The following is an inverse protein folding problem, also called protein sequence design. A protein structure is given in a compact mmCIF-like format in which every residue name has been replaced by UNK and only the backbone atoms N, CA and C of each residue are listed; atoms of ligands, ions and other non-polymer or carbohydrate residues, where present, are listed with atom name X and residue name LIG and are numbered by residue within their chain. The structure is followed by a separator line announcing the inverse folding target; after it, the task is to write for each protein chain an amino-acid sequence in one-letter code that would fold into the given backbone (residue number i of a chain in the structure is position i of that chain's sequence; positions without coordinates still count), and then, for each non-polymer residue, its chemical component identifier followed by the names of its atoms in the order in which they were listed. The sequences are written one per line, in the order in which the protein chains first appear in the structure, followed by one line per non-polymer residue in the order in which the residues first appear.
data_IF_870012602085
#
_entry.id   IF_870012602085
#
_cell.length_a   1.000
_cell.length_b   1.000
_cell.length_c   1.000
_cell.angle_alpha   90.00
_cell.angle_beta   90.00
_cell.angle_gamma   90.00
#
_symmetry.space_group_name_H-M   'P 1'
#
loop_
_entity.id
_entity.type
_entity.pdbx_description
1 polymer ?
#
# COMPACT_ATOMS: atom_id res chain seq x y z
N UNK A 1 3.98 -22.92 15.77
CA UNK A 1 3.12 -21.66 15.03
C UNK A 1 3.65 -20.52 16.13
N UNK A 2 4.25 -19.51 15.16
CA UNK A 2 4.36 -17.95 16.48
C UNK A 2 2.96 -17.43 15.82
N UNK A 3 2.75 -16.66 17.05
CA UNK A 3 1.46 -16.24 17.18
C UNK A 3 1.99 -14.94 16.49
N UNK A 4 1.05 -14.35 15.62
CA UNK A 4 1.40 -13.05 14.90
C UNK A 4 0.84 -12.06 15.93
N UNK A 5 1.90 -11.46 16.49
CA UNK A 5 2.09 -10.51 17.78
C UNK A 5 2.15 -8.93 17.07
N UNK A 6 1.25 -8.36 17.06
CA UNK A 6 1.51 -6.67 16.34
C UNK A 6 2.70 -6.19 17.64
N UNK A 7 3.00 -5.04 17.02
CA UNK A 7 3.76 -4.72 17.76
C UNK A 7 3.29 -3.15 18.80
N UNK A 8 3.77 -3.51 19.81
CA UNK A 8 3.56 -2.27 20.92
C UNK A 8 3.04 -1.49 20.85
N UNK A 9 2.29 -0.27 21.24
CA UNK A 9 1.74 1.32 20.25
C UNK A 9 3.13 2.06 21.12
N UNK A 10 3.22 1.74 22.01
CA UNK A 10 4.53 2.90 22.48
C UNK A 10 5.87 2.69 21.60
N UNK A 11 5.88 1.06 21.08
CA UNK A 11 6.83 1.40 20.44
C UNK A 11 6.91 1.96 18.47
N UNK A 12 6.00 1.87 18.19
CA UNK A 12 5.04 2.53 17.29
C UNK A 12 6.55 3.61 16.85
N UNK A 13 6.96 3.89 15.07
CA UNK A 13 7.77 5.04 14.92
C UNK A 13 7.39 4.81 13.43
N UNK A 14 8.13 5.90 12.72
CA UNK A 14 7.90 6.45 11.18
C UNK A 14 7.65 5.14 10.44
N UNK A 15 8.34 3.64 10.61
CA UNK A 15 8.39 2.76 9.81
C UNK A 15 6.92 1.76 10.07
N UNK A 16 6.56 2.10 10.87
CA UNK A 16 5.01 1.34 10.92
C UNK A 16 3.64 2.18 10.27
N UNK A 17 2.95 1.85 9.57
CA UNK A 17 2.27 2.47 8.49
C UNK A 17 1.33 3.01 9.42
N UNK A 18 0.80 2.66 10.45
CA UNK A 18 -0.47 2.86 10.79
C UNK A 18 0.09 4.57 11.38
N UNK A 19 1.12 4.66 12.06
CA UNK A 19 2.22 5.86 12.19
C UNK A 19 2.71 6.75 11.24
N UNK A 20 3.13 6.10 10.25
CA UNK A 20 3.36 6.62 9.11
C UNK A 20 2.35 7.67 8.50
N UNK A 21 1.33 6.83 8.34
CA UNK A 21 -0.32 7.51 7.77
C UNK A 21 -0.61 8.58 8.35
N UNK A 22 -0.76 8.45 9.69
CA UNK A 22 -1.26 9.87 10.86
C UNK A 22 -0.12 10.60 10.99
N UNK A 23 1.19 10.70 10.82
CA UNK A 23 2.27 11.94 10.63
C UNK A 23 1.76 12.50 9.16
N UNK A 24 1.89 11.48 8.45
CA UNK A 24 1.44 12.07 6.33
C UNK A 24 0.32 12.17 6.33
N UNK A 25 -1.02 12.55 7.37
CA UNK A 25 -1.93 12.95 6.98
C UNK A 25 -2.04 14.45 7.64
N UNK A 26 -0.64 15.09 8.07
CA UNK A 26 -0.35 16.38 8.13
C UNK A 26 -0.48 16.73 7.00
N UNK A 27 -0.68 18.00 6.67
CA UNK A 27 -0.60 18.32 5.22
C UNK A 27 0.53 19.51 5.28
N UNK A 28 1.37 20.02 6.28
CA UNK A 28 2.81 20.79 5.82
C UNK A 28 3.79 19.69 5.68
N UNK A 29 3.30 18.16 6.95
CA UNK A 29 4.08 16.98 6.50
C UNK A 29 4.09 16.37 4.52
N UNK A 30 3.04 16.11 4.25
CA UNK A 30 2.97 15.58 2.79
C UNK A 30 3.23 17.24 1.98
N UNK A 31 3.03 18.02 1.98
CA UNK A 31 3.40 19.21 1.53
C UNK A 31 4.93 19.14 0.98
N UNK A 32 5.28 19.66 1.94
CA UNK A 32 6.97 19.48 2.32
C UNK A 32 7.44 18.05 1.59
N UNK A 33 7.30 17.32 2.33
CA UNK A 33 7.56 15.88 1.20
C UNK A 33 7.92 15.68 -0.30
N UNK A 34 6.11 16.13 -0.53
CA UNK A 34 5.86 16.07 -2.23
C UNK A 34 6.98 16.80 -2.86
N UNK A 35 7.17 18.22 -2.52
CA UNK A 35 7.97 19.51 -3.24
C UNK A 35 9.29 18.83 -3.13
N UNK A 36 9.73 18.03 -1.93
CA UNK A 36 11.45 18.08 -1.81
C UNK A 36 11.70 16.69 -2.79
N UNK A 37 10.66 15.65 -2.59
CA UNK A 37 11.50 14.57 -3.17
C UNK A 37 11.05 14.45 -4.58
N UNK A 38 9.64 15.04 -5.57
CA UNK A 38 9.56 15.57 -6.91
C UNK A 38 10.09 16.72 -7.54
N UNK A 39 10.18 17.60 -6.78
CA UNK A 39 11.26 18.93 -7.29
C UNK A 39 9.96 19.53 -7.70
N UNK A 40 9.10 20.25 -7.40
CA UNK A 40 8.01 20.49 -7.76
C UNK A 40 7.70 21.75 -6.74
N UNK A 41 7.14 23.28 -6.98
CA UNK A 41 6.18 24.20 -6.30
C UNK A 41 4.78 23.55 -5.95
N UNK A 42 4.20 23.33 -5.10
CA UNK A 42 2.71 22.77 -4.53
C UNK A 42 2.41 24.27 -3.64
N UNK A 43 1.29 24.88 -4.21
CA UNK A 43 0.85 25.96 -3.22
C UNK A 43 -0.02 25.41 -2.00
N UNK A 44 -1.21 24.78 -2.19
CA UNK A 44 -2.01 23.73 -1.30
C UNK A 44 -2.53 22.46 -1.93
N UNK A 45 -2.49 21.59 -0.83
CA UNK A 45 -2.73 20.20 -0.71
C UNK A 45 -4.19 20.33 -0.15
N UNK A 46 -4.99 18.72 -0.35
CA UNK A 46 -5.70 18.53 0.40
C UNK A 46 -5.56 17.39 1.14
N UNK A 47 -5.20 16.64 1.96
CA UNK A 47 -4.98 15.12 2.02
C UNK A 47 -6.49 14.40 2.73
N UNK A 48 -6.40 13.61 1.81
CA UNK A 48 -7.53 12.42 1.67
C UNK A 48 -7.00 11.39 2.57
N UNK A 49 -6.87 11.57 4.08
CA UNK A 49 -6.95 10.38 4.94
C UNK A 49 -7.66 10.03 5.71
N UNK A 50 -7.62 8.36 5.56
CA UNK A 50 -8.98 7.40 6.23
C UNK A 50 -10.00 7.31 5.51
N UNK A 51 -9.84 5.79 5.29
CA UNK A 51 -10.99 4.93 4.79
C UNK A 51 -11.95 5.72 4.20
N UNK A 52 -11.74 6.13 2.57
CA UNK A 52 -12.64 5.34 1.40
C UNK A 52 -11.78 4.16 1.00
N UNK A 53 -12.36 3.22 1.55
CA UNK A 53 -12.55 1.88 0.74
C UNK A 53 -13.43 2.18 -0.50
N UNK A 54 -12.86 2.76 -1.74
CA UNK A 54 -13.73 2.05 -3.18
C UNK A 54 -14.22 1.31 -2.70
N UNK A 55 -15.60 0.84 -1.44
CA UNK A 55 -15.79 -0.20 -1.27
C UNK A 55 -16.96 -0.30 -2.72
N UNK A 56 -16.52 -0.86 -3.86
CA UNK A 56 -17.58 -1.50 -4.90
C UNK A 56 -17.45 -2.86 -4.55
N UNK A 57 -18.47 -3.06 -4.52
CA UNK A 57 -19.49 -4.52 -4.25
C UNK A 57 -18.36 -5.35 -5.31
N UNK A 58 -17.82 -5.02 -6.77
CA UNK A 58 -17.80 -5.68 -7.93
C UNK A 58 -16.36 -6.07 -7.66
N UNK A 59 -15.45 -5.21 -7.21
CA UNK A 59 -14.08 -5.21 -7.32
C UNK A 59 -13.26 -4.64 -6.00
N UNK A 60 -12.22 -5.06 -6.22
CA UNK A 60 -11.03 -4.93 -5.14
C UNK A 60 -11.12 -3.81 -4.61
N UNK A 61 -11.44 -3.60 -3.16
CA UNK A 61 -11.27 -2.29 -2.26
C UNK A 61 -10.14 -1.75 -2.23
N UNK A 62 -9.64 -0.71 -2.41
CA UNK A 62 -7.97 -0.11 -2.49
C UNK A 62 -8.05 0.72 -0.70
N UNK A 63 -7.24 0.52 -0.06
CA UNK A 63 -7.06 1.81 0.83
C UNK A 63 -5.31 1.64 0.44
N UNK A 64 -5.39 3.25 0.50
CA UNK A 64 -4.55 4.34 0.28
C UNK A 64 -3.78 4.15 1.84
N UNK A 65 -2.89 4.22 1.87
CA UNK A 65 -1.57 5.05 2.97
C UNK A 65 -2.03 6.35 3.12
N UNK A 66 -1.81 6.92 2.15
CA UNK A 66 -1.72 8.40 2.13
C UNK A 66 -2.15 9.17 0.70
N UNK A 67 -3.36 9.05 0.72
CA UNK A 67 -4.08 10.12 -0.94
C UNK A 67 -3.70 11.45 -0.57
N UNK A 68 -3.63 12.53 -1.19
CA UNK A 68 -3.61 13.64 -1.50
C UNK A 68 -3.39 14.25 -2.68
N UNK A 69 -4.31 15.56 -3.02
CA UNK A 69 -4.82 16.48 -3.94
C UNK A 69 -4.06 17.77 -3.94
N UNK A 70 -3.69 18.03 -4.90
CA UNK A 70 -3.15 19.67 -4.62
C UNK A 70 -4.23 20.52 -5.40
N UNK A 71 -4.45 21.58 -4.57
CA UNK A 71 -5.62 22.53 -4.79
C UNK A 71 -5.13 23.72 -5.68
N UNK A 72 -5.43 23.81 -6.85
CA UNK A 72 -4.84 25.03 -8.13
C UNK A 72 -5.63 26.30 -7.88
N UNK A 73 -5.90 27.01 -7.59
CA UNK A 73 -6.68 28.72 -7.68
C UNK A 73 -6.70 28.77 -8.64
N UNK A 74 -7.94 28.86 -9.48
CA UNK A 74 -8.11 29.09 -10.89
C UNK A 74 -8.48 30.90 -10.65
N UNK A 75 -9.11 31.14 -11.89
CA UNK A 75 -9.59 32.18 -12.36
C UNK A 75 -10.69 32.74 -11.55
N UNK A 76 -11.19 33.89 -11.22
CA UNK A 76 -12.30 34.07 -10.37
C UNK A 76 -12.41 33.38 -8.80
N UNK A 77 -11.25 33.00 -8.49
CA UNK A 77 -11.43 32.70 -7.01
C UNK A 77 -11.96 30.86 -6.70
N UNK A 78 -12.17 30.10 -7.74
CA UNK A 78 -12.46 28.54 -8.23
C UNK A 78 -11.33 28.02 -7.59
N UNK A 79 -11.40 27.03 -7.19
CA UNK A 79 -10.33 25.44 -6.82
C UNK A 79 -10.31 24.75 -7.88
N UNK A 80 -9.38 24.28 -8.66
CA UNK A 80 -9.40 23.11 -9.27
C UNK A 80 -8.67 21.68 -8.74
N UNK A 81 -9.09 20.78 -8.91
CA UNK A 81 -7.41 19.85 -8.88
C UNK A 81 -6.66 19.36 -9.41
N UNK A 82 -5.89 20.00 -9.00
CA UNK A 82 -4.62 19.89 -9.79
C UNK A 82 -3.75 18.22 -9.72
N UNK A 83 -2.67 18.31 -9.54
CA UNK A 83 -1.83 16.73 -9.44
C UNK A 83 -2.50 15.80 -8.38
N UNK A 84 -2.67 14.39 -8.43
CA UNK A 84 -2.85 13.59 -7.26
C UNK A 84 -1.23 12.99 -7.20
N UNK A 85 -1.43 12.24 -5.49
CA UNK A 85 -0.17 12.09 -5.34
C UNK A 85 -0.53 10.97 -4.28
N UNK A 86 0.15 9.66 -4.13
CA UNK A 86 -0.76 8.61 -3.04
C UNK A 86 1.00 8.36 -2.48
N UNK A 87 1.27 8.09 -1.21
CA UNK A 87 2.70 8.19 -0.71
C UNK A 87 2.35 7.09 0.26
N UNK A 88 2.70 5.66 0.14
CA UNK A 88 2.78 3.82 0.55
C UNK A 88 4.08 3.81 0.85
N UNK A 89 3.68 3.80 2.13
CA UNK A 89 4.82 3.23 2.90
C UNK A 89 5.01 0.98 2.99
N UNK A 90 5.94 0.84 2.28
CA UNK A 90 6.06 -0.94 1.80
C UNK A 90 6.93 -1.36 2.27
N UNK A 91 6.64 -2.02 3.43
CA UNK A 91 8.40 -2.86 4.17
C UNK A 91 8.13 -3.96 4.05
N UNK A 92 7.34 -4.65 3.02
CA UNK A 92 7.78 -5.97 2.68
C UNK A 92 7.89 -5.71 1.19
N UNK A 93 8.09 -7.17 0.58
CA UNK A 93 8.44 -7.15 -0.70
C UNK A 93 7.35 -8.12 -0.99
N UNK A 94 6.25 -7.59 -1.89
CA UNK A 94 5.08 -8.50 -1.86
C UNK A 94 5.01 -9.08 -2.93
N UNK A 95 5.43 -8.38 -4.16
CA UNK A 95 6.16 -8.46 -5.33
C UNK A 95 5.00 -8.47 -6.53
N UNK A 96 4.00 -7.73 -5.76
CA UNK A 96 3.07 -7.44 -6.60
C UNK A 96 2.56 -5.74 -7.01
N UNK A 97 3.76 -4.80 -6.17
CA UNK A 97 3.68 -3.73 -6.02
C UNK A 97 3.40 -2.72 -7.63
N UNK A 98 4.46 -3.26 -8.37
CA UNK A 98 4.25 -2.92 -9.71
C UNK A 98 2.75 -2.88 -10.32
N UNK A 99 2.45 -3.62 -10.37
CA UNK A 99 0.91 -3.68 -10.34
C UNK A 99 -0.18 -3.07 -9.68
N UNK A 100 0.25 -3.34 -8.47
CA UNK A 100 -0.52 -2.64 -7.30
C UNK A 100 -0.68 -0.47 -7.82
N UNK A 101 0.55 -0.25 -7.75
CA UNK A 101 0.71 0.86 -7.98
C UNK A 101 -0.44 1.66 -9.91
N UNK A 102 0.02 0.56 -10.87
CA UNK A 102 -1.37 0.62 -12.09
C UNK A 102 -2.54 0.72 -11.80
N UNK A 103 -3.31 -0.68 -10.75
CA UNK A 103 -4.54 -0.52 -10.26
C UNK A 103 -4.73 1.15 -9.41
N UNK A 104 -3.63 1.47 -8.80
CA UNK A 104 -4.09 2.41 -7.64
C UNK A 104 -4.18 3.70 -9.04
N UNK A 105 -3.26 3.93 -9.55
CA UNK A 105 -3.95 4.70 -10.69
C UNK A 105 -5.09 4.81 -11.00
N UNK A 106 -5.79 3.50 -11.36
CA UNK A 106 -7.19 3.21 -12.39
C UNK A 106 -8.08 3.97 -11.60
N UNK A 107 -8.01 3.78 -10.20
CA UNK A 107 -8.79 3.96 -9.02
C UNK A 107 -9.24 5.67 -8.82
N UNK A 108 -8.20 5.84 -8.95
CA UNK A 108 -7.88 7.51 -8.84
C UNK A 108 -8.55 8.00 -10.08
N UNK A 109 -8.59 7.71 -11.45
CA UNK A 109 -9.14 7.94 -12.52
C UNK A 109 -11.11 7.98 -12.34
N UNK A 110 -11.01 6.38 -11.62
CA UNK A 110 -12.08 6.56 -11.33
C UNK A 110 -12.91 7.54 -11.06
N UNK A 111 -12.39 7.94 -9.79
CA UNK A 111 -12.73 9.33 -8.36
C UNK A 111 -12.77 10.37 -9.27
N UNK A 112 -11.74 10.71 -10.36
CA UNK A 112 -11.84 11.67 -11.07
C UNK A 112 -13.14 11.93 -12.07
N UNK A 113 -13.04 11.01 -13.05
CA UNK A 113 -14.13 11.04 -13.58
C UNK A 113 -15.50 10.36 -13.76
N UNK A 114 -16.35 11.47 -13.72
CA UNK A 114 -17.56 11.93 -13.72
C UNK A 114 -18.24 10.83 -15.25
N UNK A 115 -19.42 10.43 -14.53
CA UNK A 115 -20.17 10.01 -16.06
C UNK A 115 -20.39 11.20 -17.32
N UNK A 116 -19.54 11.46 -18.17
CA UNK A 116 -19.64 12.06 -19.46
C UNK A 116 -18.35 13.40 -19.24
N UNK A 117 -17.34 13.33 -18.19
CA UNK A 117 -16.67 14.09 -18.29
C UNK A 117 -15.49 13.43 -19.35
N UNK A 118 -14.61 15.02 -19.86
CA UNK A 118 -13.68 14.56 -20.67
C UNK A 118 -12.48 13.85 -20.70
N UNK A 119 -11.89 12.97 -21.18
CA UNK A 119 -10.70 12.06 -20.54
C UNK A 119 -9.12 13.39 -20.38
N UNK A 120 -9.75 14.77 -21.38
CA UNK A 120 -8.38 15.80 -21.23
C UNK A 120 -8.47 16.51 -19.59
N UNK A 121 -9.73 15.77 -18.74
CA UNK A 121 -10.06 16.26 -17.68
C UNK A 121 -9.08 15.69 -16.98
N UNK A 122 -8.48 14.55 -16.61
CA UNK A 122 -7.54 13.14 -15.98
C UNK A 122 -6.35 14.24 -15.35
N UNK A 123 -6.43 13.99 -14.39
CA UNK A 123 -5.03 14.78 -13.41
C UNK A 123 -3.83 13.91 -13.26
N UNK A 124 -2.82 14.57 -13.42
CA UNK A 124 -1.24 14.08 -13.83
C UNK A 124 -1.38 13.59 -12.61
N UNK A 125 -1.35 12.04 -12.18
CA UNK A 125 -0.41 11.00 -10.84
C UNK A 125 0.88 10.73 -10.54
N UNK A 126 1.18 10.85 -9.72
CA UNK A 126 2.35 10.31 -8.68
C UNK A 126 1.78 8.94 -7.69
N UNK A 127 2.21 7.74 -8.08
CA UNK A 127 2.13 6.88 -6.60
C UNK A 127 3.91 6.89 -6.38
N UNK A 128 3.90 7.10 -4.91
CA UNK A 128 5.17 6.75 -4.26
C UNK A 128 5.30 5.95 -3.41
N UNK A 129 6.17 4.94 -3.35
CA UNK A 129 6.45 3.66 -2.69
C UNK A 129 8.01 4.37 -1.93
N UNK A 130 7.42 3.91 -0.65
CA UNK A 130 8.83 4.24 0.39
C UNK A 130 9.03 2.67 0.85
N UNK A 131 10.35 2.52 0.39
CA UNK A 131 10.80 1.13 0.65
C UNK A 131 12.00 0.75 1.26
N UNK A 132 12.26 -0.10 2.64
CA UNK A 132 13.22 -0.31 3.12
C UNK A 132 14.67 -1.13 2.04
N UNK A 133 13.81 -2.01 1.13
CA UNK A 133 14.76 -3.24 0.37
C UNK A 133 14.60 -2.86 -1.41
N UNK A 134 15.58 -2.80 -1.89
CA UNK A 134 15.55 -2.50 -3.64
C UNK A 134 14.57 -3.98 -3.91
N UNK A 135 13.45 -3.65 -4.59
CA UNK A 135 12.38 -4.60 -4.87
C UNK A 135 12.61 -4.81 -6.20
N UNK A 136 13.55 -4.19 -6.82
CA UNK A 136 13.84 -4.36 -8.61
C UNK A 136 15.19 -4.81 -8.62
N UNK A 137 16.10 -4.89 -7.74
CA UNK A 137 17.33 -5.74 -7.65
C UNK A 137 18.46 -5.43 -8.50
N UNK A 138 18.19 -3.54 -9.12
CA UNK A 138 19.09 -3.27 -9.49
C UNK A 138 20.12 -2.42 -9.36
N UNK A 139 20.04 -2.08 -8.01
CA UNK A 139 21.38 -1.09 -7.26
C UNK A 139 21.02 0.27 -6.67
N UNK A 140 19.72 0.72 -7.48
CA UNK A 140 19.33 2.16 -7.12
C UNK A 140 18.92 2.69 -6.12
N UNK A 141 19.09 3.87 -5.94
CA UNK A 141 18.64 4.32 -4.09
C UNK A 141 17.07 5.02 -5.02
N UNK A 142 16.96 5.16 -6.27
CA UNK A 142 15.53 5.92 -6.27
C UNK A 142 15.26 5.21 -7.78
N UNK A 143 14.10 5.06 -8.28
CA UNK A 143 13.66 4.23 -9.62
C UNK A 143 12.81 5.30 -9.77
N UNK A 144 12.67 6.28 -11.18
CA UNK A 144 11.46 6.47 -11.15
C UNK A 144 10.90 6.32 -12.64
N UNK A 145 9.42 6.03 -13.11
CA UNK A 145 9.04 5.49 -13.90
C UNK A 145 7.86 5.87 -14.49
N UNK A 146 7.84 5.87 -16.09
CA UNK A 146 6.56 6.74 -16.75
C UNK A 146 7.19 5.66 -18.27
N UNK A 147 5.81 6.18 -18.97
CA UNK A 147 5.61 5.18 -20.11
C UNK A 147 5.89 5.85 -21.41
N UNK A 148 7.33 5.17 -21.91
CA UNK A 148 7.99 5.70 -23.48
C UNK A 148 8.07 5.20 -24.26
N UNK A 149 8.20 5.45 -25.80
CA UNK A 149 8.55 4.18 -26.81
C UNK A 149 9.72 3.67 -26.74
N UNK A 150 9.56 2.29 -27.02
CA UNK A 150 10.12 1.21 -26.99
C UNK A 150 11.81 1.24 -27.43
N UNK A 151 12.05 1.68 -28.42
CA UNK A 151 13.20 1.83 -29.37
C UNK A 151 13.80 2.98 -29.20
N UNK A 152 12.57 4.36 -28.90
CA UNK A 152 13.85 5.83 -28.72
C UNK A 152 13.03 6.13 -27.00
N UNK A 153 13.31 6.17 -26.04
CA UNK A 153 12.81 6.31 -24.59
C UNK A 153 12.89 7.73 -24.26
N UNK A 154 13.27 8.31 -25.54
CA UNK A 154 13.53 10.22 -25.31
C UNK A 154 11.89 10.07 -25.34
N UNK A 155 11.15 9.61 -26.04
CA UNK A 155 9.76 10.01 -26.52
C UNK A 155 9.04 9.58 -25.58
N UNK A 156 8.56 10.17 -25.00
CA UNK A 156 7.53 10.05 -24.21
C UNK A 156 6.21 9.85 -24.12
N UNK A 157 4.98 8.53 -24.13
CA UNK A 157 3.89 9.09 -23.93
C UNK A 157 2.87 10.16 -23.47
N UNK A 158 3.12 10.53 -22.41
CA UNK A 158 2.57 11.89 -22.04
C UNK A 158 1.08 11.16 -21.44
N UNK A 159 1.25 9.95 -21.27
CA UNK A 159 -0.22 9.82 -20.17
C UNK A 159 -0.35 10.25 -18.45
N UNK A 160 0.74 10.88 -18.22
CA UNK A 160 1.32 11.67 -16.65
C UNK A 160 1.22 10.77 -15.80
N UNK A 161 1.29 9.73 -15.77
CA UNK A 161 1.54 8.59 -15.22
C UNK A 161 2.88 7.96 -14.57
N UNK A 162 3.32 8.83 -13.13
CA UNK A 162 4.26 8.77 -12.94
C UNK A 162 4.56 7.79 -11.73
N UNK A 163 5.59 6.75 -11.64
CA UNK A 163 5.80 5.84 -10.67
C UNK A 163 7.29 6.03 -9.97
N UNK A 164 6.98 5.81 -8.45
CA UNK A 164 8.56 6.66 -7.98
C UNK A 164 8.79 5.12 -6.72
N UNK A 165 10.13 5.05 -6.62
CA UNK A 165 10.36 4.10 -5.69
C UNK A 165 11.42 4.60 -4.87
N UNK A 166 11.28 4.85 -3.63
CA UNK A 166 12.70 4.92 -2.68
C UNK A 166 12.92 3.94 -2.11
N UNK A 167 14.22 3.76 -1.79
CA UNK A 167 14.93 2.35 -0.87
C UNK A 167 15.83 3.53 -0.21
N UNK A 168 15.02 3.44 0.98
CA UNK A 168 15.35 3.89 1.72
C UNK A 168 16.70 3.72 2.29
N UNK A 169 17.02 2.28 2.99
CA UNK A 169 18.07 1.94 3.01
C UNK A 169 19.74 2.13 2.76
N UNK A 170 19.02 2.47 1.60
CA UNK A 170 20.54 3.12 0.42
C UNK A 170 20.26 4.93 0.26
N UNK A 171 20.06 5.50 2.05
CA UNK A 171 20.13 6.95 1.75
C UNK A 171 21.67 7.73 1.18
N UNK A 172 22.37 6.70 2.27
CA UNK A 172 23.68 7.74 1.60
C UNK A 172 23.72 7.45 0.13
N UNK A 173 23.90 7.12 -0.97
CA UNK A 173 23.78 6.86 -2.70
C UNK A 173 22.97 8.07 -2.98
N UNK A 174 22.06 8.72 -2.16
CA UNK A 174 20.92 9.34 -3.12
C UNK A 174 21.50 11.18 -3.18
N UNK A 175 22.21 11.21 -4.38
CA UNK A 175 22.48 12.83 -4.98
C UNK A 175 22.09 13.86 -3.88
N UNK A 176 20.54 13.63 -3.91
CA UNK A 176 19.44 15.09 -3.38
C UNK A 176 19.73 15.04 -2.13
N UNK A 177 20.10 16.09 -1.99
CA UNK A 177 19.83 16.28 -0.14
C UNK A 177 18.85 16.07 0.74
N UNK A 178 17.46 16.38 0.34
CA UNK A 178 16.29 17.01 0.57
C UNK A 178 15.91 15.61 0.95
N UNK A 179 15.66 14.44 -0.38
CA UNK A 179 15.56 13.39 -0.35
C UNK A 179 15.76 12.08 0.55
N UNK A 180 17.48 12.66 -0.03
CA UNK A 180 18.30 11.71 1.36
C UNK A 180 18.00 11.52 3.12
N UNK A 181 17.33 12.66 3.23
CA UNK A 181 17.41 13.62 4.62
C UNK A 181 15.92 13.00 4.93
N UNK A 182 15.38 12.61 4.36
CA UNK A 182 13.74 11.96 4.31
C UNK A 182 14.01 10.67 4.56
N UNK A 183 15.26 9.72 3.56
CA UNK A 183 15.20 8.25 3.06
C UNK A 183 16.25 7.63 4.50
N UNK A 184 17.27 8.67 4.99
CA UNK A 184 17.85 8.68 6.20
C UNK A 184 17.19 8.91 7.87
N UNK A 185 16.40 9.16 7.81
CA UNK A 185 15.20 9.28 8.75
C UNK A 185 14.51 8.17 8.86
N UNK A 186 13.65 7.92 7.85
CA UNK A 186 13.08 6.36 7.65
C UNK A 186 13.90 5.17 8.00
N UNK A 187 15.68 5.30 7.73
CA UNK A 187 16.35 4.06 8.10
C UNK A 187 16.96 4.19 9.07
N UNK A 188 16.67 5.39 10.09
CA UNK A 188 18.22 5.49 10.94
C UNK A 188 17.48 5.97 12.06
N UNK A 189 16.04 6.68 11.75
CA UNK A 189 15.20 7.53 12.82
C UNK A 189 15.94 8.84 13.45
N UNK A 190 16.84 9.35 12.79
CA UNK A 190 18.10 10.47 13.41
C UNK A 190 17.36 11.37 13.08
N UNK A 191 17.18 12.37 13.49
CA UNK A 191 16.10 13.94 13.02
C UNK A 191 17.38 14.51 13.46
N UNK A 192 18.53 15.28 12.78
CA UNK A 192 19.39 16.47 12.95
C UNK A 192 18.92 17.53 12.69
N UNK A 193 17.81 17.64 11.24
CA UNK A 193 17.85 19.18 11.08
C UNK A 193 16.20 19.33 11.78
N UNK A 194 15.66 20.50 11.77
CA UNK A 194 14.99 21.19 11.95
C UNK A 194 13.92 20.76 11.44
N UNK A 195 13.44 20.20 9.85
CA UNK A 195 12.52 19.63 9.18
C UNK A 195 12.17 18.00 10.14
N UNK A 196 13.23 17.18 10.32
CA UNK A 196 13.28 16.17 10.67
C UNK A 196 12.55 16.14 11.76
N UNK A 197 13.58 16.97 12.92
CA UNK A 197 12.79 17.11 14.58
C UNK A 197 11.20 17.69 14.20
N UNK A 198 10.81 18.44 13.33
CA UNK A 198 8.97 18.06 13.47
C UNK A 198 8.73 17.03 13.09
N UNK A 199 8.93 16.37 12.38
CA UNK A 199 8.08 15.05 11.65
C UNK A 199 8.38 13.86 12.94
N UNK A 200 9.47 14.01 14.08
CA UNK A 200 9.35 13.18 14.65
C UNK A 200 9.04 13.48 15.95
N UNK A 201 8.98 15.21 16.56
CA UNK A 201 7.76 15.04 17.13
C UNK A 201 6.63 15.38 17.13
N UNK A 202 6.25 15.02 15.82
CA UNK A 202 4.14 14.52 15.33
C UNK A 202 4.37 12.88 15.65
N UNK A 203 5.39 11.94 15.66
CA UNK A 203 5.42 10.47 15.56
C UNK A 203 5.56 10.44 17.74
N UNK A 204 6.18 11.15 18.16
CA UNK A 204 6.32 11.50 19.35
C UNK A 204 4.99 11.82 20.31
N UNK A 205 4.38 12.73 19.98
CA UNK A 205 2.50 13.46 19.70
C UNK A 205 1.79 12.37 19.84
N UNK A 206 1.92 11.82 18.70
CA UNK A 206 0.94 10.31 18.34
C UNK A 206 0.86 9.34 19.43
N UNK A 207 2.05 8.81 19.40
CA UNK A 207 2.46 7.64 20.31
C UNK A 207 2.01 8.38 21.89
N UNK A 208 1.73 9.90 21.98
CA UNK A 208 1.32 9.80 23.26
C UNK A 208 -0.58 10.65 23.31
N UNK A 209 -0.80 10.68 21.88
CA UNK A 209 -2.22 10.44 21.73
C UNK A 209 -3.51 9.40 22.52
N UNK A 210 -4.00 9.69 23.38
CA UNK A 210 -5.00 8.72 23.48
C UNK A 210 -6.47 8.17 23.04
N UNK A 211 -6.33 9.02 21.91
CA UNK A 211 -7.38 8.48 20.38
C UNK A 211 -6.92 7.35 19.33
N UNK A 212 -5.41 8.08 19.37
CA UNK A 212 -4.60 7.16 18.23
C UNK A 212 -4.25 5.71 18.60
N UNK A 213 -4.31 5.75 19.97
CA UNK A 213 -3.80 4.57 20.93
C UNK A 213 -4.94 3.78 20.98
N UNK A 214 -6.31 4.44 21.40
CA UNK A 214 -7.53 3.49 20.75
C UNK A 214 -7.98 2.97 19.33
N UNK A 215 -8.02 3.94 18.51
CA UNK A 215 -8.03 3.37 16.94
C UNK A 215 -6.65 2.22 17.05
N UNK A 216 -5.35 2.05 17.30
CA UNK A 216 -4.56 1.39 17.12
C UNK A 216 -4.87 0.07 17.31
N UNK A 217 -5.43 -0.12 18.85
CA UNK A 217 -6.13 -1.35 19.17
C UNK A 217 -6.95 -1.62 18.90
N UNK A 218 -7.94 -0.68 17.94
CA UNK A 218 -9.05 -1.72 17.62
C UNK A 218 -8.71 -1.93 16.34
N UNK A 219 -7.81 -1.73 15.37
CA UNK A 219 -7.49 -1.96 14.46
C UNK A 219 -6.67 -3.53 14.59
N UNK A 220 -5.91 -3.60 15.97
CA UNK A 220 -4.92 -4.82 16.62
C UNK A 220 -6.39 -6.15 16.46
N UNK A 221 -7.37 -5.50 17.32
CA UNK A 221 -8.65 -6.50 17.37
C UNK A 221 -9.29 -7.18 15.48
N UNK A 222 -9.42 -6.52 15.10
CA UNK A 222 -9.72 -6.55 13.70
C UNK A 222 -8.52 -6.71 13.41
N UNK A 223 -7.85 -7.19 12.93
CA UNK A 223 -6.64 -7.83 12.17
C UNK A 223 -6.53 -9.44 13.09
N UNK A 224 -6.53 -9.54 14.34
CA UNK A 224 -6.42 -10.78 15.05
C UNK A 224 -7.87 -12.02 14.56
N UNK A 225 -8.97 -10.98 14.71
CA UNK A 225 -10.43 -12.02 14.10
C UNK A 225 -10.09 -12.42 12.68
N UNK A 226 -9.79 -11.42 11.97
CA UNK A 226 -9.30 -11.70 10.28
C UNK A 226 -8.45 -12.93 10.52
N UNK A 227 -7.65 -12.66 11.32
CA UNK A 227 -6.65 -13.66 11.32
C UNK A 227 -6.74 -15.25 11.74
N UNK A 228 -7.47 -15.20 12.75
CA UNK A 228 -8.51 -15.98 13.45
C UNK A 228 -9.23 -17.26 12.29
N UNK A 229 -9.95 -15.85 11.23
CA UNK A 229 -10.81 -16.35 10.52
C UNK A 229 -9.95 -17.04 9.48
N UNK A 230 -9.26 -16.64 9.03
CA UNK A 230 -8.13 -17.28 7.88
C UNK A 230 -7.60 -18.62 7.92
N UNK A 231 -7.55 -18.74 9.32
CA UNK A 231 -6.64 -19.57 10.05
C UNK A 231 -7.53 -20.76 10.13
N UNK A 232 -8.82 -20.32 10.67
CA UNK A 232 -9.72 -21.78 10.37
C UNK A 232 -10.43 -22.12 9.43
N UNK A 233 -10.28 -21.27 8.14
CA UNK A 233 -10.51 -21.45 6.43
C UNK A 233 -9.19 -22.21 6.40
N UNK A 234 -8.20 -21.74 6.35
CA UNK A 234 -7.20 -22.66 5.93
C UNK A 234 -6.69 -24.04 6.31
N UNK A 235 -7.21 -24.03 7.77
CA UNK A 235 -7.25 -25.66 8.12
C UNK A 235 -8.08 -26.69 7.93
N UNK A 236 -9.64 -26.06 7.44
CA UNK A 236 -10.94 -26.42 6.95
C UNK A 236 -10.10 -27.00 5.41
N UNK A 237 -9.68 -26.08 4.75
CA UNK A 237 -9.41 -26.33 3.49
C UNK A 237 -8.30 -27.61 2.77
N UNK A 238 -7.53 -27.26 4.23
CA UNK A 238 -6.20 -28.35 4.12
C UNK A 238 -6.78 -29.92 4.90
N UNK A 239 -7.86 -29.62 5.82
CA UNK A 239 -8.09 -30.88 5.97
C UNK A 239 -9.01 -31.63 4.68
N UNK A 240 -9.78 -30.77 4.04
CA UNK A 240 -10.59 -31.05 2.85
C UNK A 240 -9.77 -31.74 1.69
N UNK A 241 -8.49 -30.78 1.23
CA UNK A 241 -7.85 -31.41 0.36
C UNK A 241 -7.15 -32.85 0.57
N UNK A 242 -6.47 -32.67 2.13
CA UNK A 242 -5.97 -34.09 2.34
C UNK A 242 -7.13 -35.27 2.30
N UNK A 243 -8.56 -35.04 2.68
CA UNK A 243 -9.43 -36.00 2.39
C UNK A 243 -9.96 -36.53 1.37
N UNK A 244 -9.41 -35.42 0.01
CA UNK A 244 -9.81 -35.41 -1.28
C UNK A 244 -8.81 -36.31 -1.40
N UNK A 245 -7.47 -35.97 -1.02
CA UNK A 245 -5.93 -36.91 -1.58
C UNK A 245 -5.84 -38.42 -1.29
N UNK A 246 -6.35 -38.57 -0.16
CA UNK A 246 -6.82 -40.24 0.88
C UNK A 246 -8.23 -41.25 0.03
N UNK A 247 -9.21 -40.28 -0.30
CA UNK A 247 -9.79 -40.50 -1.40
C UNK A 247 -9.83 -41.44 -2.72
N UNK A 248 -8.99 -40.21 -3.10
CA UNK A 248 -8.07 -40.64 -4.65
C UNK A 248 -6.87 -42.06 -4.66
N UNK A 249 -6.42 -41.68 -3.20
CA UNK A 249 -5.62 -43.18 -3.23
C UNK A 249 -6.18 -44.68 -3.07
N UNK A 250 -7.37 -44.41 -2.18
CA UNK A 250 -8.20 -45.63 -1.67
C UNK A 250 -9.13 -45.55 -3.55
N UNK A 251 -9.52 -45.10 -3.63
CA UNK A 251 -10.12 -45.63 -4.93
C UNK A 251 -8.96 -46.00 -5.78
N UNK A 252 -7.97 -45.52 -6.07
CA UNK A 252 -7.22 -46.13 -6.95
C UNK A 252 -6.59 -47.38 -6.59
N UNK A 253 -6.70 -48.01 -5.46
CA UNK A 253 -6.41 -48.90 -4.66
C UNK A 253 -7.35 -50.34 -4.97
N UNK A 254 -8.76 -49.19 -5.44
CA UNK A 254 -9.77 -50.54 -5.75
C UNK A 254 -11.01 -50.68 -4.34
N UNK A 255 -10.55 -49.40 -3.16
CA UNK A 255 -11.99 -49.85 -1.82
C UNK A 255 -12.96 -48.98 -2.11
N UNK A 256 -14.06 -50.25 -1.95
CA UNK A 256 -15.43 -49.69 -1.99
C UNK A 256 -15.80 -48.09 -1.74
N UNK A 257 -16.61 -47.43 -2.67
CA UNK A 257 -16.76 -46.64 -2.42
C UNK A 257 -17.59 -45.50 -1.34
N UNK A 258 -17.98 -46.93 -0.82
CA UNK A 258 -19.08 -46.47 0.64
C UNK A 258 -18.19 -46.36 1.61
N UNK A 259 -16.83 -47.08 1.69
CA UNK A 259 -16.10 -47.16 2.82
C UNK A 259 -15.20 -45.72 2.74
N UNK A 260 -15.01 -45.52 1.86
CA UNK A 260 -14.38 -44.52 1.14
C UNK A 260 -15.00 -43.31 1.52
N UNK A 261 -16.37 -43.22 1.52
CA UNK A 261 -16.64 -42.21 2.04
C UNK A 261 -17.24 -42.11 3.44
N UNK A 262 -16.94 -43.15 4.43
CA UNK A 262 -16.86 -42.61 5.35
C UNK A 262 -16.09 -42.55 6.18
N UNK A 263 -14.79 -43.05 5.70
CA UNK A 263 -13.40 -42.64 6.07
C UNK A 263 -13.63 -40.96 5.96
N UNK A 264 -13.47 -40.56 4.80
CA UNK A 264 -12.86 -39.17 3.90
C UNK A 264 -14.19 -38.11 4.33
N UNK A 265 -15.54 -38.78 4.70
CA UNK A 265 -16.41 -37.84 4.77
C UNK A 265 -16.62 -37.06 3.19
N UNK A 266 -16.35 -37.26 2.44
CA UNK A 266 -17.06 -36.90 1.30
C UNK A 266 -17.78 -38.00 0.71
N UNK A 267 -18.79 -37.45 -0.58
CA UNK A 267 -19.79 -37.52 -1.19
C UNK A 267 -19.17 -39.20 -2.21
N UNK A 268 -20.17 -39.93 -2.08
CA UNK A 268 -19.86 -40.98 -2.98
C UNK A 268 -19.90 -40.57 -4.32
N UNK A 269 -20.42 -39.33 -4.97
CA UNK A 269 -20.06 -37.88 -6.27
C UNK A 269 -18.91 -37.71 -6.55
N UNK A 270 -18.76 -36.94 -5.56
CA UNK A 270 -17.25 -36.43 -5.33
C UNK A 270 -16.23 -37.67 -5.58
N UNK A 271 -16.27 -39.10 -5.03
CA UNK A 271 -15.29 -39.81 -4.83
C UNK A 271 -14.88 -39.89 -6.52
N UNK A 272 -16.03 -40.61 -6.92
CA UNK A 272 -16.10 -41.15 -8.14
C UNK A 272 -15.30 -39.81 -9.30
N UNK A 273 -15.46 -38.50 -9.03
CA UNK A 273 -15.00 -37.54 -9.88
C UNK A 273 -13.77 -37.19 -9.76
N UNK A 274 -12.74 -37.95 -8.61
CA UNK A 274 -11.14 -37.09 -8.39
C UNK A 274 -9.95 -38.12 -9.21
#
# INVERSE_FOLDING_TARGET
MSEYKMKPYEELDITDNFMFTKVFSNVDVARDFLQDVLKVNIDKISVVSEAASQEDPFHKSVRFDVHVREDISGAGGATKVGRQFDIELQMENTGELPKRARYYQGMCDLDALAKGADYEELQEQYILFICPSDIFKKGKPVYKFQNREESDPNILMGDLCYKNYYIFKKYSEMDDEATREYMQYFATKKCESEKMKRIHKLVEKYRMDPAARKAYMTLEQELNIRYKKGLKEGLAEGADSKNKELAKGFRDKGYAIKDIAEITGLSPEEIKEL
#
